data_IF_641003170571
#
_entry.id   IF_641003170571
#
_cell.length_a   1.000
_cell.length_b   1.000
_cell.length_c   1.000
_cell.angle_alpha   90.00
_cell.angle_beta   90.00
_cell.angle_gamma   90.00
#
_symmetry.space_group_name_H-M   'P 1'
#
loop_
_entity.id
_entity.type
_entity.pdbx_description
1 polymer ?
#
# COMPACT_ATOMS: atom_id res chain seq x y z
N UNK A 1 57.23 -6.46 73.40
CA UNK A 1 55.86 -6.87 73.16
C UNK A 1 55.84 -5.73 71.29
N UNK A 2 56.21 -6.82 70.37
CA UNK A 2 55.27 -6.08 69.28
C UNK A 2 54.27 -6.32 68.48
N UNK A 3 54.06 -4.84 68.18
CA UNK A 3 52.84 -4.32 68.02
C UNK A 3 52.31 -4.60 66.60
N UNK A 4 51.55 -5.58 66.47
CA UNK A 4 50.40 -5.91 65.54
C UNK A 4 49.80 -4.94 64.45
N UNK A 5 50.60 -4.76 63.31
CA UNK A 5 50.41 -4.20 62.06
C UNK A 5 48.87 -4.49 61.20
N UNK A 6 48.03 -3.76 61.79
CA UNK A 6 46.40 -4.16 61.07
C UNK A 6 46.89 -3.46 59.80
N UNK A 7 46.69 -4.43 58.49
CA UNK A 7 46.77 -3.89 57.47
C UNK A 7 45.14 -4.03 57.05
N UNK A 8 44.53 -2.96 56.22
CA UNK A 8 43.29 -2.98 55.63
C UNK A 8 43.12 -3.82 55.03
N UNK A 9 42.51 -4.52 54.78
CA UNK A 9 42.03 -6.08 53.75
C UNK A 9 40.92 -5.01 52.53
N UNK A 10 42.05 -4.81 51.17
CA UNK A 10 41.41 -4.95 49.94
C UNK A 10 40.28 -5.66 49.32
N UNK A 11 39.14 -4.89 49.16
CA UNK A 11 37.82 -5.32 49.01
C UNK A 11 37.97 -5.22 47.58
N UNK A 12 38.53 -6.53 47.38
CA UNK A 12 38.08 -6.58 45.50
C UNK A 12 36.92 -6.68 44.68
N UNK A 13 36.26 -5.43 44.89
CA UNK A 13 35.08 -4.75 44.39
C UNK A 13 35.09 -5.65 42.40
N UNK A 14 34.23 -6.67 42.40
CA UNK A 14 34.29 -7.46 40.69
C UNK A 14 33.56 -6.04 40.49
N UNK A 15 34.24 -5.71 39.57
CA UNK A 15 33.72 -4.48 38.55
C UNK A 15 32.17 -4.83 38.12
N UNK A 16 31.45 -4.00 38.09
CA UNK A 16 30.51 -3.99 37.57
C UNK A 16 29.71 -4.64 36.47
N UNK A 17 30.49 -3.88 34.77
CA UNK A 17 30.88 -4.77 33.84
C UNK A 17 30.22 -5.91 34.11
N UNK A 18 30.86 -6.99 34.81
CA UNK A 18 30.94 -7.99 34.75
C UNK A 18 29.68 -8.91 35.24
N UNK A 19 29.21 -8.12 36.51
CA UNK A 19 27.46 -8.91 36.66
C UNK A 19 27.10 -7.87 35.44
N UNK A 20 27.02 -6.52 34.99
CA UNK A 20 26.10 -6.43 33.78
C UNK A 20 26.29 -7.45 32.57
N UNK A 21 27.18 -8.20 31.60
CA UNK A 21 27.09 -8.83 31.02
C UNK A 21 26.22 -10.52 31.86
N UNK A 22 26.97 -11.02 32.97
CA UNK A 22 26.16 -12.05 33.15
C UNK A 22 24.53 -11.86 33.41
N UNK A 23 23.94 -10.87 33.69
CA UNK A 23 22.77 -10.67 33.53
C UNK A 23 22.15 -10.50 32.43
N UNK A 24 22.98 -9.83 31.14
CA UNK A 24 22.30 -9.45 30.17
C UNK A 24 22.52 -11.09 29.05
N UNK A 25 23.72 -11.69 29.20
CA UNK A 25 23.67 -13.25 28.90
C UNK A 25 22.58 -14.16 29.41
N UNK A 26 22.44 -14.09 30.59
CA UNK A 26 21.50 -15.52 31.18
C UNK A 26 19.64 -14.66 30.40
N UNK A 27 20.08 -13.53 30.05
CA UNK A 27 18.69 -13.00 29.43
C UNK A 27 17.90 -12.96 28.63
N UNK A 28 18.87 -12.88 27.75
CA UNK A 28 18.70 -12.86 25.98
C UNK A 28 19.04 -14.29 25.72
N UNK A 29 19.64 -15.15 26.62
CA UNK A 29 19.63 -16.91 25.73
C UNK A 29 18.38 -17.47 26.41
N UNK A 30 17.78 -17.03 27.32
CA UNK A 30 16.44 -17.40 27.61
C UNK A 30 15.51 -16.97 26.88
N UNK A 31 14.89 -15.93 26.76
CA UNK A 31 14.32 -15.05 25.49
C UNK A 31 14.53 -16.21 24.36
N UNK A 32 15.53 -16.26 23.64
CA UNK A 32 15.90 -17.34 22.31
C UNK A 32 15.31 -18.72 22.69
N UNK A 33 15.45 -19.73 23.55
CA UNK A 33 14.90 -20.41 24.34
C UNK A 33 13.52 -20.48 23.81
N UNK A 34 12.78 -19.75 24.79
CA UNK A 34 11.47 -19.18 24.39
C UNK A 34 10.53 -19.17 23.64
N UNK A 35 11.30 -18.45 22.34
CA UNK A 35 10.90 -17.87 21.34
C UNK A 35 11.28 -19.35 20.57
N UNK A 36 12.41 -20.48 20.54
CA UNK A 36 12.35 -21.43 19.71
C UNK A 36 11.85 -22.40 20.23
N UNK A 37 11.07 -22.41 21.49
CA UNK A 37 10.28 -23.71 21.95
C UNK A 37 8.85 -23.13 21.40
N UNK A 38 8.34 -21.88 21.28
CA UNK A 38 6.90 -21.46 20.68
C UNK A 38 7.25 -21.92 19.06
N UNK A 39 8.13 -21.56 18.25
CA UNK A 39 8.12 -22.05 16.89
C UNK A 39 8.65 -23.26 17.02
N UNK A 40 8.95 -24.09 17.33
CA UNK A 40 9.40 -25.63 18.22
C UNK A 40 7.75 -26.47 18.06
N UNK A 41 7.45 -25.63 19.05
CA UNK A 41 5.54 -26.17 19.25
C UNK A 41 4.68 -26.12 18.51
N UNK A 42 4.74 -24.68 17.53
CA UNK A 42 4.04 -24.46 16.29
C UNK A 42 4.53 -25.79 15.37
N UNK A 43 5.45 -26.09 15.07
CA UNK A 43 5.91 -27.11 14.28
C UNK A 43 5.77 -28.66 14.39
N UNK A 44 5.55 -28.89 15.59
CA UNK A 44 5.05 -30.39 16.36
C UNK A 44 3.74 -30.37 15.71
N UNK A 45 2.86 -29.48 16.43
CA UNK A 45 1.79 -29.27 15.96
C UNK A 45 1.14 -29.27 14.65
N UNK A 46 2.15 -28.95 13.78
CA UNK A 46 1.83 -29.29 12.23
C UNK A 46 1.98 -30.84 11.67
N UNK A 47 2.67 -31.37 12.62
CA UNK A 47 3.06 -32.43 11.97
C UNK A 47 2.74 -33.85 12.55
N UNK A 48 1.77 -33.93 13.64
CA UNK A 48 1.24 -34.54 14.02
C UNK A 48 -0.40 -35.23 12.87
N UNK A 49 -0.15 -34.73 12.00
CA UNK A 49 -1.34 -34.74 11.20
C UNK A 49 -0.68 -35.23 9.53
N UNK A 50 -0.90 -36.32 9.19
CA UNK A 50 -0.64 -37.22 8.39
C UNK A 50 0.37 -38.09 8.59
N UNK A 51 0.73 -39.44 8.37
CA UNK A 51 1.59 -40.24 7.74
C UNK A 51 2.03 -40.29 6.38
N UNK A 52 2.88 -39.92 5.74
CA UNK A 52 3.10 -40.39 4.31
C UNK A 52 4.32 -39.32 3.58
N UNK A 53 5.47 -39.73 3.70
CA UNK A 53 6.53 -39.07 3.31
C UNK A 53 6.66 -38.82 1.82
N UNK A 54 6.50 -37.52 1.15
CA UNK A 54 7.46 -36.86 0.22
C UNK A 54 7.66 -35.63 0.40
N UNK A 55 9.25 -34.97 0.09
CA UNK A 55 9.61 -33.94 -0.22
C UNK A 55 8.29 -32.87 -0.39
N UNK A 56 8.34 -32.34 0.35
CA UNK A 56 7.30 -30.99 0.36
C UNK A 56 7.96 -29.74 -0.60
N UNK A 57 7.52 -29.90 -1.97
CA UNK A 57 7.95 -28.76 -3.18
C UNK A 57 7.49 -27.13 -2.22
N UNK A 58 8.50 -26.48 -2.70
CA UNK A 58 8.32 -25.06 -2.35
C UNK A 58 7.04 -24.97 -2.41
N UNK A 59 6.12 -24.66 -1.80
CA UNK A 59 4.75 -23.93 -1.30
C UNK A 59 4.79 -23.12 -2.26
N UNK A 60 4.29 -23.27 -3.79
CA UNK A 60 4.07 -22.42 -4.99
C UNK A 60 3.16 -21.77 -4.22
N UNK A 61 2.77 -20.35 -4.14
CA UNK A 61 1.74 -19.46 -3.48
C UNK A 61 0.81 -20.02 -4.79
N UNK A 62 -0.31 -20.24 -4.97
CA UNK A 62 -1.06 -20.66 -5.40
C UNK A 62 -1.46 -19.61 -6.47
N UNK A 63 -0.48 -19.47 -7.94
CA UNK A 63 -1.15 -18.69 -9.01
C UNK A 63 -2.62 -19.06 -9.36
N UNK A 64 -3.36 -18.41 -8.48
CA UNK A 64 -5.11 -18.42 -8.92
C UNK A 64 -4.53 -17.94 -10.19
N UNK A 65 -5.17 -19.10 -11.51
CA UNK A 65 -5.46 -18.64 -12.73
C UNK A 65 -6.45 -18.32 -12.97
N UNK A 66 -6.61 -16.68 -12.21
CA UNK A 66 -8.07 -15.84 -12.48
C UNK A 66 -7.93 -15.63 -13.96
N UNK A 67 -8.61 -16.23 -14.68
CA UNK A 67 -8.79 -15.82 -15.86
C UNK A 67 -10.03 -14.46 -15.94
N UNK A 68 -9.51 -13.62 -16.77
CA UNK A 68 -10.37 -12.56 -16.65
C UNK A 68 -11.76 -12.70 -16.92
N UNK A 69 -12.76 -11.35 -16.88
CA UNK A 69 -14.07 -12.18 -17.04
C UNK A 69 -14.37 -12.28 -18.73
N UNK A 70 -14.68 -13.24 -19.64
CA UNK A 70 -14.69 -13.09 -20.68
C UNK A 70 -15.91 -12.38 -21.66
N UNK A 71 -16.85 -11.59 -20.71
CA UNK A 71 -17.39 -9.89 -21.17
C UNK A 71 -17.67 -9.17 -19.60
N UNK A 72 -17.47 -7.98 -19.62
CA UNK A 72 -18.07 -7.40 -18.67
C UNK A 72 -18.52 -6.60 -18.71
N UNK A 73 -19.98 -7.17 -17.69
CA UNK A 73 -21.47 -6.34 -17.35
C UNK A 73 -20.81 -4.85 -17.13
N UNK A 74 -21.54 -3.71 -17.50
CA UNK A 74 -22.14 -2.79 -17.55
C UNK A 74 -21.96 -1.90 -15.83
N UNK A 75 -21.16 -1.48 -15.23
CA UNK A 75 -21.11 -1.23 -14.17
C UNK A 75 -20.19 -2.24 -13.49
N UNK A 76 -19.76 -2.99 -13.94
CA UNK A 76 -18.53 -4.13 -13.05
C UNK A 76 -17.18 -3.28 -12.65
N UNK A 77 -16.74 -2.38 -13.24
CA UNK A 77 -15.79 -1.84 -13.20
C UNK A 77 -16.52 -0.10 -13.04
N UNK A 78 -16.41 -0.47 -11.44
CA UNK A 78 -16.67 0.90 -10.26
C UNK A 78 -15.91 1.06 -9.67
N UNK A 79 -14.51 1.92 -9.35
CA UNK A 79 -13.78 1.90 -8.80
C UNK A 79 -14.10 2.56 -7.52
N UNK A 80 -14.57 3.55 -7.51
CA UNK A 80 -15.23 4.62 -6.22
C UNK A 80 -16.19 3.34 -5.43
N UNK A 81 -17.32 3.26 -5.76
CA UNK A 81 -17.56 2.20 -5.12
C UNK A 81 -16.83 0.77 -4.65
N UNK A 82 -15.80 0.67 -5.46
CA UNK A 82 -15.11 -0.48 -4.38
C UNK A 82 -14.48 -0.27 -3.19
N UNK A 83 -14.04 1.48 -3.43
CA UNK A 83 -13.12 2.15 -2.12
C UNK A 83 -14.17 2.36 -0.99
N UNK A 84 -15.31 2.18 -1.19
CA UNK A 84 -16.79 2.11 -0.48
C UNK A 84 -16.78 0.88 0.20
N UNK A 85 -16.64 0.01 -0.61
CA UNK A 85 -17.87 -1.20 -0.50
C UNK A 85 -16.74 -2.45 0.38
N UNK A 86 -15.68 -2.22 -0.72
CA UNK A 86 -14.70 -3.61 -0.47
C UNK A 86 -14.31 -3.55 1.17
N UNK A 87 -13.92 -5.13 1.97
CA UNK A 87 -13.28 -4.94 2.63
C UNK A 87 -12.03 -5.05 3.19
N UNK A 88 -11.37 -4.71 1.59
CA UNK A 88 -9.79 -4.56 1.40
C UNK A 88 -9.46 -2.99 1.84
N UNK A 89 -9.91 -2.13 1.67
CA UNK A 89 -9.94 -0.70 1.77
C UNK A 89 -10.11 -0.21 3.44
N UNK A 90 -9.91 -1.45 4.35
CA UNK A 90 -9.51 -0.75 5.66
C UNK A 90 -9.16 0.32 6.60
N UNK A 91 -7.66 0.66 5.33
CA UNK A 91 -6.87 2.17 5.88
C UNK A 91 -8.06 3.38 5.13
N UNK A 92 -9.17 3.26 4.19
CA UNK A 92 -9.59 4.24 4.06
C UNK A 92 -10.72 4.22 5.18
N UNK A 93 -11.72 3.39 5.11
CA UNK A 93 -12.48 3.54 5.74
C UNK A 93 -12.27 3.60 7.41
N UNK A 94 -11.33 3.58 7.98
CA UNK A 94 -11.01 3.95 9.30
C UNK A 94 -10.69 5.73 9.09
N UNK A 95 -10.38 6.24 8.43
CA UNK A 95 -10.14 7.64 8.13
C UNK A 95 -11.96 8.24 7.91
N UNK A 96 -13.14 7.15 8.14
CA UNK A 96 -14.12 8.44 8.08
C UNK A 96 -14.56 8.97 6.59
N UNK A 97 -14.59 8.47 5.62
CA UNK A 97 -14.38 8.69 3.86
C UNK A 97 -16.19 9.28 3.72
N UNK A 98 -16.37 10.49 3.59
CA UNK A 98 -17.32 11.56 2.83
C UNK A 98 -17.60 11.88 1.59
N UNK A 99 -17.70 11.29 0.64
CA UNK A 99 -18.07 11.48 -0.65
C UNK A 99 -18.87 13.12 -0.79
N UNK A 100 -17.81 13.51 -1.22
CA UNK A 100 -18.17 14.83 -1.79
C UNK A 100 -19.15 15.26 -3.23
N UNK A 101 -19.05 14.71 -3.99
CA UNK A 101 -19.38 14.54 -5.68
C UNK A 101 -20.82 13.92 -5.31
N UNK A 102 -22.02 13.26 -6.78
CA UNK A 102 -22.89 12.95 -6.45
C UNK A 102 -23.14 12.38 -7.55
N UNK A 103 -21.65 11.22 -8.14
CA UNK A 103 -22.02 10.14 -8.55
C UNK A 103 -22.23 10.68 -10.32
N UNK A 104 -22.39 11.74 -10.92
CA UNK A 104 -22.42 11.94 -12.10
C UNK A 104 -21.62 11.79 -12.96
N UNK A 105 -20.41 11.29 -13.00
CA UNK A 105 -18.99 11.38 -13.35
C UNK A 105 -18.50 9.67 -13.84
N UNK A 106 -19.88 9.25 -13.75
CA UNK A 106 -19.23 7.64 -14.03
C UNK A 106 -19.62 7.54 -15.38
N UNK A 107 -18.86 6.86 -16.09
CA UNK A 107 -19.28 6.48 -17.78
C UNK A 107 -19.20 5.20 -17.98
N UNK A 108 -19.95 4.38 -18.65
CA UNK A 108 -19.78 3.09 -18.86
C UNK A 108 -20.53 3.08 -19.97
N UNK A 109 -20.16 3.21 -21.59
CA UNK A 109 -21.08 3.17 -22.85
C UNK A 109 -21.77 1.65 -22.61
N UNK A 110 -21.36 0.85 -22.10
CA UNK A 110 -21.59 -1.15 -22.25
C UNK A 110 -21.01 -1.80 -23.26
N UNK A 111 -21.36 -2.99 -23.51
CA UNK A 111 -20.47 -3.53 -23.72
C UNK A 111 -20.87 -4.00 -25.51
N UNK A 112 -21.56 -2.80 -25.97
CA UNK A 112 -22.05 -2.80 -27.54
C UNK A 112 -21.19 -1.33 -28.50
N UNK A 113 -20.70 -0.53 -27.65
CA UNK A 113 -19.30 0.29 -28.05
C UNK A 113 -18.50 -0.08 -28.36
N UNK A 114 -17.73 -0.11 -29.53
CA UNK A 114 -16.78 -0.25 -29.90
C UNK A 114 -15.57 0.29 -29.14
N UNK A 115 -15.35 1.30 -28.90
CA UNK A 115 -14.54 1.85 -27.90
C UNK A 115 -14.75 2.31 -26.80
N UNK A 116 -15.41 1.39 -26.04
CA UNK A 116 -15.90 0.85 -24.84
C UNK A 116 -14.54 1.45 -23.68
N UNK A 117 -14.72 2.85 -23.41
CA UNK A 117 -13.97 3.74 -22.48
C UNK A 117 -15.23 3.28 -21.14
N UNK A 118 -14.21 3.07 -20.23
CA UNK A 118 -14.91 3.47 -18.73
C UNK A 118 -14.15 4.24 -17.93
N UNK A 119 -14.67 5.52 -17.06
CA UNK A 119 -13.99 6.81 -16.44
C UNK A 119 -14.73 6.74 -15.37
N UNK A 120 -14.30 7.51 -14.18
CA UNK A 120 -14.82 7.90 -12.79
C UNK A 120 -13.85 9.36 -12.80
N UNK A 121 -14.65 9.95 -11.97
CA UNK A 121 -14.07 11.15 -11.11
C UNK A 121 -14.47 11.24 -9.65
N UNK A 122 -14.11 10.63 -8.45
CA UNK A 122 -14.47 10.42 -7.02
C UNK A 122 -13.74 11.50 -6.45
N UNK A 123 -14.24 12.24 -5.42
CA UNK A 123 -14.37 12.85 -4.74
C UNK A 123 -14.51 12.74 -2.85
N UNK A 124 -13.93 12.24 -1.96
CA UNK A 124 -14.18 12.45 -0.57
C UNK A 124 -13.18 13.52 0.02
N UNK A 125 -14.18 13.68 1.61
CA UNK A 125 -13.43 14.50 2.57
C UNK A 125 -12.88 13.37 3.52
N UNK A 126 -11.39 13.38 3.96
CA UNK A 126 -11.27 12.46 4.89
C UNK A 126 -10.71 12.84 6.08
N UNK A 127 -11.06 12.44 7.08
CA UNK A 127 -10.90 12.65 8.72
C UNK A 127 -9.79 11.72 9.03
N UNK A 128 -8.34 12.04 9.01
CA UNK A 128 -7.41 11.58 10.21
C UNK A 128 -7.56 11.87 11.36
N UNK A 129 -7.83 10.83 12.76
CA UNK A 129 -7.95 11.29 13.96
C UNK A 129 -7.30 12.33 14.68
N UNK A 130 -5.92 12.44 13.90
CA UNK A 130 -4.63 13.03 14.97
C UNK A 130 -4.37 14.38 13.61
N UNK A 131 -4.61 14.13 12.04
CA UNK A 131 -4.14 15.30 11.16
C UNK A 131 -5.25 16.62 10.73
N UNK A 132 -6.59 16.25 11.26
CA UNK A 132 -7.28 17.02 10.73
C UNK A 132 -7.86 16.47 9.25
N UNK A 133 -8.29 17.32 8.57
CA UNK A 133 -9.45 17.05 7.24
C UNK A 133 -8.16 17.14 6.14
N UNK A 134 -8.75 15.51 5.36
CA UNK A 134 -8.00 15.96 3.85
C UNK A 134 -9.10 15.93 2.69
N UNK A 135 -8.57 16.29 1.75
CA UNK A 135 -9.29 15.36 -0.20
C UNK A 135 -8.22 14.40 -0.43
N UNK A 136 -9.40 13.56 -0.42
CA UNK A 136 -8.77 12.34 -1.60
C UNK A 136 -9.31 12.37 -2.83
N UNK A 137 -8.88 12.52 -3.96
CA UNK A 137 -9.72 12.42 -5.07
C UNK A 137 -8.97 11.11 -6.38
N UNK A 138 -10.12 10.15 -6.40
CA UNK A 138 -9.75 9.08 -7.15
C UNK A 138 -9.76 9.50 -8.77
N UNK A 139 -9.41 9.60 -9.45
CA UNK A 139 -9.61 9.51 -11.17
C UNK A 139 -9.75 8.19 -11.93
N UNK A 140 -10.36 7.43 -12.66
CA UNK A 140 -9.32 6.72 -13.68
C UNK A 140 -10.20 6.71 -14.72
N UNK A 141 -9.18 5.57 -15.94
CA UNK A 141 -9.61 5.81 -17.11
C UNK A 141 -9.18 4.28 -17.45
N UNK A 142 -10.06 3.10 -18.10
CA UNK A 142 -9.88 2.00 -18.22
C UNK A 142 -10.38 1.83 -19.56
N UNK A 143 -9.78 1.13 -21.05
CA UNK A 143 -10.14 0.58 -22.62
C UNK A 143 -11.00 -0.85 -22.13
N UNK A 144 -12.12 -1.20 -22.25
CA UNK A 144 -12.36 -2.44 -22.58
C UNK A 144 -12.96 -2.84 -24.00
N UNK A 145 -12.22 -1.76 -25.02
CA UNK A 145 -12.57 -2.41 -26.45
C UNK A 145 -12.61 -3.11 -27.20
N UNK A 146 -12.97 -3.98 -27.97
CA UNK A 146 -12.99 -5.18 -28.81
C UNK A 146 -12.02 -4.89 -29.43
N UNK A 147 -10.81 -4.87 -28.95
CA UNK A 147 -9.77 -4.99 -29.74
C UNK A 147 -8.37 -5.76 -29.20
N UNK A 148 -7.42 -6.08 -30.04
CA UNK A 148 -6.55 -6.71 -29.24
C UNK A 148 -6.11 -5.87 -27.92
N UNK A 149 -5.48 -7.13 -27.03
CA UNK A 149 -4.88 -6.67 -25.68
C UNK A 149 -3.11 -5.63 -26.01
N UNK A 150 -3.09 -5.95 -27.20
CA UNK A 150 -1.26 -5.12 -27.41
C UNK A 150 -1.74 -3.65 -27.67
N UNK A 151 -2.77 -3.48 -28.27
CA UNK A 151 -3.78 -2.17 -28.93
C UNK A 151 -3.98 -1.14 -26.89
N UNK A 152 -4.77 -2.29 -26.71
CA UNK A 152 -5.71 -1.60 -25.36
C UNK A 152 -4.38 -1.23 -24.10
N UNK A 153 -3.63 -1.83 -23.95
CA UNK A 153 -2.26 -1.56 -23.48
C UNK A 153 -1.38 -0.53 -23.63
N UNK A 154 -1.44 -0.47 -25.31
CA UNK A 154 -0.28 0.45 -25.84
C UNK A 154 -1.19 2.11 -25.49
N UNK A 155 -2.70 1.83 -25.55
CA UNK A 155 -3.69 2.89 -25.70
C UNK A 155 -3.20 3.54 -24.15
N UNK A 156 -3.07 2.52 -22.77
CA UNK A 156 -3.40 2.90 -21.62
C UNK A 156 -2.04 3.23 -21.05
N UNK A 157 -0.69 3.26 -21.97
CA UNK A 157 0.21 3.04 -21.56
C UNK A 157 0.22 5.15 -22.35
N UNK A 158 -0.23 5.18 -23.49
CA UNK A 158 -0.06 6.10 -23.84
C UNK A 158 -0.84 7.37 -22.63
N UNK A 159 -1.78 7.07 -22.21
CA UNK A 159 -2.66 7.69 -20.90
C UNK A 159 -2.06 7.97 -20.12
N UNK A 160 -1.32 6.94 -19.67
CA UNK A 160 -0.28 6.88 -18.26
C UNK A 160 0.75 8.06 -18.13
N UNK A 161 1.42 8.12 -19.64
CA UNK A 161 2.27 9.05 -19.99
C UNK A 161 1.76 10.63 -20.51
N UNK A 162 0.59 10.68 -20.61
CA UNK A 162 0.10 12.12 -20.84
C UNK A 162 -0.41 12.13 -19.12
N UNK A 163 -1.23 11.57 -18.87
CA UNK A 163 -1.50 11.74 -16.83
C UNK A 163 -0.07 11.96 -16.52
N UNK A 164 1.09 11.44 -16.56
CA UNK A 164 2.07 12.07 -15.94
C UNK A 164 3.05 13.34 -16.20
N UNK A 165 2.74 13.61 -17.53
CA UNK A 165 3.24 15.16 -18.14
C UNK A 165 2.18 15.79 -17.24
N UNK A 166 1.34 15.63 -17.07
CA UNK A 166 0.13 16.95 -16.39
C UNK A 166 0.88 17.16 -15.20
N UNK A 167 0.96 15.97 -14.31
CA UNK A 167 1.48 16.00 -12.74
C UNK A 167 2.33 17.31 -12.28
N UNK A 168 2.89 17.75 -13.03
CA UNK A 168 4.13 18.66 -12.50
C UNK A 168 3.65 19.61 -12.34
N UNK A 169 2.67 19.92 -13.63
CA UNK A 169 1.98 21.47 -13.68
C UNK A 169 0.98 21.62 -12.50
N UNK A 170 0.64 20.55 -11.38
CA UNK A 170 0.00 20.83 -10.23
C UNK A 170 0.79 21.37 -8.98
N UNK A 171 2.15 21.30 -9.09
CA UNK A 171 2.93 21.54 -7.75
C UNK A 171 3.67 22.88 -8.29
N UNK A 172 3.28 23.66 -7.03
CA UNK A 172 4.31 24.69 -6.96
C UNK A 172 5.68 24.34 -6.75
N UNK A 173 6.06 23.73 -5.86
CA UNK A 173 7.57 23.07 -5.19
C UNK A 173 6.98 21.19 -5.22
N UNK A 174 8.34 20.64 -5.93
CA UNK A 174 7.91 19.37 -5.52
C UNK A 174 9.10 19.24 -4.51
N UNK A 175 8.88 18.72 -3.77
CA UNK A 175 9.89 17.76 -2.80
C UNK A 175 10.08 16.37 -2.95
N UNK A 176 9.63 15.28 -3.27
CA UNK A 176 9.43 14.00 -3.16
C UNK A 176 8.92 13.78 -4.73
N UNK A 177 9.97 12.67 -5.67
CA UNK A 177 9.36 11.84 -6.64
C UNK A 177 9.95 10.48 -6.54
N UNK A 178 8.79 9.35 -6.49
CA UNK A 178 9.03 7.64 -6.47
C UNK A 178 8.38 7.27 -7.22
N UNK A 179 9.34 6.28 -8.35
CA UNK A 179 8.34 5.14 -9.25
C UNK A 179 8.48 4.43 -8.41
N UNK A 180 7.11 3.47 -8.23
CA UNK A 180 6.37 2.67 -6.99
C UNK A 180 6.21 1.02 -8.20
N UNK A 181 6.88 0.60 -8.61
CA UNK A 181 7.06 -0.07 -9.73
C UNK A 181 6.50 -1.49 -9.22
N UNK A 182 6.35 -2.04 -7.86
CA UNK A 182 5.78 -3.12 -6.98
C UNK A 182 4.03 -3.24 -7.05
N UNK A 183 3.70 -1.49 -7.05
CA UNK A 183 1.82 -1.70 -6.84
C UNK A 183 0.39 -1.32 -7.64
N UNK A 184 1.88 -1.35 -8.83
CA UNK A 184 0.86 -1.56 -10.18
C UNK A 184 1.99 -2.22 -11.73
N UNK A 185 1.82 -2.53 -12.78
CA UNK A 185 2.77 -2.49 -13.52
C UNK A 185 3.78 -1.19 -14.07
N UNK A 186 3.07 -0.06 -13.90
CA UNK A 186 3.64 1.21 -14.16
C UNK A 186 3.33 2.02 -12.63
N UNK A 187 3.63 2.69 -12.45
CA UNK A 187 3.53 3.82 -10.94
C UNK A 187 4.28 4.85 -10.89
N UNK A 188 4.17 5.73 -10.26
CA UNK A 188 4.75 6.94 -10.23
C UNK A 188 4.03 8.16 -9.12
N UNK A 189 5.18 8.30 -8.27
CA UNK A 189 4.50 9.23 -7.22
C UNK A 189 5.28 10.64 -7.18
N UNK A 190 4.82 11.09 -6.77
CA UNK A 190 4.96 13.16 -6.50
C UNK A 190 4.71 13.70 -5.36
N UNK A 191 5.49 14.36 -4.53
CA UNK A 191 5.06 14.70 -3.07
C UNK A 191 5.11 16.27 -3.09
N UNK A 192 4.57 16.86 -2.75
CA UNK A 192 5.13 18.32 -2.64
C UNK A 192 3.95 19.49 -2.30
N UNK A 193 4.56 20.84 -2.63
CA UNK A 193 3.43 21.91 -2.66
C UNK A 193 2.68 22.13 -3.63
N UNK A 194 1.15 22.45 -3.29
CA UNK A 194 0.17 22.23 -4.44
C UNK A 194 0.38 24.03 -5.28
N UNK A 195 0.19 23.66 -6.53
CA UNK A 195 0.03 24.98 -7.42
C UNK A 195 -1.67 25.86 -7.03
N UNK A 196 -2.64 25.09 -6.58
CA UNK A 196 -3.80 25.29 -6.23
C UNK A 196 -3.93 26.59 -5.12
N UNK A 197 -2.60 26.47 -4.08
CA UNK A 197 -2.83 27.22 -2.75
C UNK A 197 -1.22 26.91 -2.11
N UNK A 198 -1.05 27.96 -1.58
CA UNK A 198 0.63 27.71 -1.04
C UNK A 198 0.65 27.25 0.14
N UNK A 199 -0.24 26.88 0.60
CA UNK A 199 -0.52 25.81 1.93
C UNK A 199 -1.10 24.64 1.65
N UNK A 200 -1.48 24.31 1.15
CA UNK A 200 -1.62 22.63 0.91
C UNK A 200 -0.64 21.87 0.03
N UNK A 201 -0.32 21.01 1.11
CA UNK A 201 0.63 19.77 0.75
C UNK A 201 -0.39 18.72 -0.26
N UNK A 202 0.36 17.98 -1.32
CA UNK A 202 -0.12 17.27 -2.21
C UNK A 202 0.80 16.47 -2.51
N UNK A 203 -0.13 14.89 -2.19
CA UNK A 203 0.43 13.85 -2.86
C UNK A 203 -0.82 13.45 -4.00
N UNK A 204 0.65 13.32 -4.76
CA UNK A 204 -0.27 11.95 -6.31
C UNK A 204 0.28 11.33 -6.50
N UNK A 205 -0.40 10.04 -6.43
CA UNK A 205 0.09 8.51 -6.87
C UNK A 205 -0.99 8.80 -8.57
N UNK A 206 0.14 7.86 -9.59
CA UNK A 206 -0.54 7.48 -10.72
C UNK A 206 0.33 6.44 -10.84
N UNK A 207 -0.95 5.19 -11.22
CA UNK A 207 -0.82 3.90 -11.32
C UNK A 207 -1.39 3.02 -12.91
N UNK A 208 -0.83 2.63 -13.68
CA UNK A 208 -1.24 1.89 -15.03
C UNK A 208 -1.32 0.04 -14.26
N UNK A 209 -2.70 -0.46 -14.39
CA UNK A 209 -2.81 -2.16 -14.77
C UNK A 209 -3.22 -2.52 -15.82
N UNK A 210 -2.70 -3.16 -16.78
CA UNK A 210 -3.64 -3.35 -18.23
C UNK A 210 -3.58 -2.49 -18.71
N UNK A 211 -5.29 -2.37 -19.34
CA UNK A 211 -5.73 -1.18 -20.02
C UNK A 211 -6.15 -0.23 -19.30
N UNK A 212 -5.88 -0.23 -17.55
CA UNK A 212 -6.50 0.69 -17.10
C UNK A 212 -5.17 1.42 -16.04
N UNK A 213 -5.91 3.31 -15.86
CA UNK A 213 -4.90 4.19 -15.45
C UNK A 213 -5.49 5.04 -14.73
N UNK A 214 -5.21 5.09 -12.99
CA UNK A 214 -5.75 5.42 -12.03
C UNK A 214 -4.97 6.36 -11.22
N UNK A 215 -5.55 7.42 -10.89
CA UNK A 215 -4.39 8.55 -10.12
C UNK A 215 -5.41 9.30 -8.37
N UNK A 216 -4.45 8.87 -8.16
CA UNK A 216 -4.94 9.35 -6.90
C UNK A 216 -4.24 10.85 -6.37
N UNK A 217 -5.03 11.98 -5.81
CA UNK A 217 -4.67 12.97 -5.44
C UNK A 217 -5.20 13.35 -4.00
N UNK A 218 -4.18 13.47 -3.32
CA UNK A 218 -4.37 13.48 -1.58
C UNK A 218 -3.79 14.51 -0.71
N UNK A 219 -4.98 16.28 -0.60
CA UNK A 219 -4.29 16.89 0.00
C UNK A 219 -4.67 17.24 1.22
N UNK A 220 -4.38 18.04 1.78
CA UNK A 220 -4.38 18.69 3.00
C UNK A 220 -4.08 19.90 3.36
N UNK A 221 -5.32 20.94 4.10
CA UNK A 221 -5.42 22.11 3.91
C UNK A 221 -4.33 22.67 5.10
N UNK A 222 -3.92 21.59 5.96
CA UNK A 222 -3.06 21.91 7.38
C UNK A 222 -2.02 21.61 6.73
N UNK A 223 -0.64 22.71 7.02
CA UNK A 223 0.62 22.49 6.76
C UNK A 223 1.00 21.26 7.50
N UNK A 224 0.75 20.36 8.14
CA UNK A 224 1.55 19.83 9.26
C UNK A 224 1.50 18.10 8.84
N UNK A 225 1.12 17.94 7.56
CA UNK A 225 0.37 16.70 6.97
C UNK A 225 1.83 16.15 6.95
N UNK A 226 2.43 14.78 7.36
CA UNK A 226 3.89 14.39 6.56
C UNK A 226 3.22 13.14 5.80
N UNK A 227 4.53 13.33 4.09
CA UNK A 227 4.19 12.88 3.41
C UNK A 227 4.22 11.28 3.69
N UNK A 228 4.49 10.69 4.36
CA UNK A 228 4.46 9.04 4.90
C UNK A 228 3.34 9.00 5.28
N UNK A 229 2.26 9.63 5.70
CA UNK A 229 0.87 9.12 5.95
C UNK A 229 -0.10 9.28 4.35
N UNK A 230 0.24 10.20 3.51
CA UNK A 230 -0.38 10.31 1.96
C UNK A 230 0.29 8.80 1.26
N UNK A 231 1.74 8.63 1.70
CA UNK A 231 2.21 7.44 0.83
C UNK A 231 1.91 6.27 1.44
N UNK A 232 1.11 6.21 2.63
CA UNK A 232 0.97 5.05 3.43
C UNK A 232 -0.56 4.28 2.72
N UNK A 233 -1.84 5.75 2.79
CA UNK A 233 -2.80 5.43 2.44
C UNK A 233 -3.10 5.02 0.88
N UNK A 234 -2.18 5.80 -0.02
CA UNK A 234 -1.55 5.19 -1.64
C UNK A 234 -1.36 3.86 -1.62
N UNK A 235 -0.04 3.56 -0.31
CA UNK A 235 0.34 2.63 -0.54
C UNK A 235 -0.87 0.87 -0.40
N UNK A 236 -1.67 1.80 0.58
CA UNK A 236 -3.04 0.53 1.15
C UNK A 236 -4.04 0.34 -0.12
N UNK A 237 -4.12 1.33 -0.63
CA UNK A 237 -5.09 1.32 -1.76
C UNK A 237 -5.03 0.91 -3.33
N UNK A 238 -3.64 1.06 -3.68
CA UNK A 238 -3.26 1.25 -5.40
C UNK A 238 -3.16 -0.24 -5.43
N UNK A 239 -2.86 -1.48 -4.30
CA UNK A 239 -2.89 -2.74 -4.77
C UNK A 239 -4.38 -2.97 -4.97
N UNK A 240 -5.31 -2.69 -4.41
CA UNK A 240 -6.82 -3.13 -4.60
C UNK A 240 -7.22 -2.71 -5.87
N UNK A 241 -7.08 -1.23 -5.70
CA UNK A 241 -7.26 -0.85 -7.38
C UNK A 241 -6.60 -1.55 -8.90
N UNK A 242 -5.40 -1.95 -8.57
CA UNK A 242 -4.12 -2.89 -9.55
C UNK A 242 -5.57 -3.89 -9.34
N UNK A 243 -5.41 -4.49 -8.81
CA UNK A 243 -5.58 -5.96 -8.42
C UNK A 243 -7.91 -5.99 -8.92
N UNK A 244 -8.24 -5.07 -8.54
CA UNK A 244 -9.64 -4.64 -9.16
C UNK A 244 -9.45 -4.90 -10.74
N UNK A 245 -8.78 -3.98 -11.35
CA UNK A 245 -8.34 -3.77 -12.70
C UNK A 245 -8.10 -4.94 -13.54
N UNK A 246 -7.08 -5.45 -12.83
CA UNK A 246 -6.28 -7.13 -13.38
C UNK A 246 -7.56 -7.97 -13.50
N UNK A 247 -8.59 -8.05 -12.59
CA UNK A 247 -9.27 -9.06 -12.48
C UNK A 247 -10.51 -8.78 -13.34
N UNK A 248 -10.62 -8.04 -13.69
CA UNK A 248 -11.68 -7.49 -14.23
C UNK A 248 -11.90 -6.91 -16.24
N UNK A 249 -10.46 -6.34 -16.09
CA UNK A 249 -10.55 -5.62 -17.34
C UNK A 249 -10.11 -6.84 -18.14
N UNK A 250 -10.50 -7.27 -19.83
CA UNK A 250 -9.97 -8.40 -20.17
C UNK A 250 -8.34 -8.65 -20.14
N UNK A 251 -8.15 -9.60 -20.46
CA UNK A 251 -6.38 -9.84 -21.54
C UNK A 251 -6.35 -9.06 -22.92
#
# INVERSE_FOLDING_TARGET
MPERENQPRQKAGVHGWRAFLLMFGCGTTAALLVVGLFFGAVRMLGAAVLPGGDEPPAAAVPEGSWEPAPSMTPGALDLCSTLETSAQTGAFKTMFPKRLDDDGDYTDPGPSASDRTISDDCKWALRSPEQGEWRFRLTYEASAADVSESVRVSEAEAAFAKARGEIDSKFSTVTETEKMGRVAEQAYAQYGASSSGDTESLYIFLGRSRSGVFRMDISSLSQEVSEAEFRELARSLAPVLSTRLERILPA
#
